data_IF_330209445626
#
_entry.id   IF_330209445626
#
_cell.length_a   1.000
_cell.length_b   1.000
_cell.length_c   1.000
_cell.angle_alpha   90.00
_cell.angle_beta   90.00
_cell.angle_gamma   90.00
#
_symmetry.space_group_name_H-M   'P 1'
#
loop_
_entity.id
_entity.type
_entity.pdbx_description
1 polymer ?
#
# COMPACT_ATOMS: atom_id res chain seq x y z
N UNK A 1 3.07 4.06 23.92
CA UNK A 1 2.50 3.50 23.20
C UNK A 1 1.60 4.17 22.07
N UNK A 2 1.74 4.15 20.39
CA UNK A 2 1.24 4.37 19.38
C UNK A 2 -0.55 4.46 19.33
N UNK A 3 -1.20 5.31 19.62
CA UNK A 3 -2.38 5.24 19.44
C UNK A 3 -2.64 6.53 18.25
N UNK A 4 -3.83 6.03 17.48
CA UNK A 4 -4.48 7.34 16.67
C UNK A 4 -5.25 7.99 17.46
N UNK A 5 -5.64 9.18 17.32
CA UNK A 5 -6.58 10.03 17.46
C UNK A 5 -7.65 10.54 16.68
N UNK A 6 -7.31 10.31 15.59
CA UNK A 6 -8.56 10.29 14.33
C UNK A 6 -8.30 8.66 13.36
N UNK A 7 -9.11 9.07 12.81
CA UNK A 7 -9.26 7.88 11.19
C UNK A 7 -8.57 8.76 10.59
N UNK A 8 -8.09 9.76 10.17
CA UNK A 8 -7.69 10.94 9.17
C UNK A 8 -5.95 10.11 9.67
N UNK A 9 -5.73 10.13 11.00
CA UNK A 9 -3.98 9.77 11.21
C UNK A 9 -3.71 8.66 10.68
N UNK A 10 -4.44 7.66 10.18
CA UNK A 10 -4.14 6.34 9.52
C UNK A 10 -4.07 6.20 7.88
N UNK A 11 -4.39 7.26 7.37
CA UNK A 11 -4.76 8.05 5.49
C UNK A 11 -3.05 7.77 5.27
N UNK A 12 -3.02 6.71 4.24
CA UNK A 12 -1.51 6.55 3.46
C UNK A 12 -0.69 5.96 4.17
N UNK A 13 0.69 5.98 4.09
CA UNK A 13 1.93 4.74 4.57
C UNK A 13 1.39 3.28 4.19
N UNK A 14 0.41 2.87 3.15
CA UNK A 14 0.21 1.92 2.26
C UNK A 14 1.25 0.82 2.05
N UNK A 15 1.40 -0.02 1.77
CA UNK A 15 2.48 -0.77 1.62
C UNK A 15 2.88 -0.56 0.01
N UNK A 16 4.18 -0.92 -0.19
CA UNK A 16 4.55 -0.85 -1.69
C UNK A 16 4.84 -2.32 -1.63
N UNK A 17 4.36 -3.15 -2.31
CA UNK A 17 4.77 -4.58 -2.89
C UNK A 17 5.43 -4.75 -3.44
N UNK A 18 6.44 -5.87 -3.85
CA UNK A 18 7.04 -6.64 -5.02
C UNK A 18 6.49 -7.90 -5.90
N UNK A 19 5.94 -7.60 -6.90
CA UNK A 19 5.12 -8.00 -7.67
C UNK A 19 6.22 -9.86 -8.19
N UNK A 20 6.53 -10.56 -7.75
CA UNK A 20 7.82 -11.35 -7.69
C UNK A 20 7.48 -12.17 -9.02
N UNK A 21 6.30 -12.25 -8.92
CA UNK A 21 5.89 -13.41 -10.76
C UNK A 21 6.28 -12.74 -11.56
N UNK A 22 5.77 -11.36 -11.46
CA UNK A 22 5.20 -10.69 -13.06
C UNK A 22 7.11 -9.58 -13.04
N UNK A 23 7.32 -9.29 -11.99
CA UNK A 23 8.99 -9.07 -12.34
C UNK A 23 9.57 -10.01 -12.77
N UNK A 24 9.95 -11.11 -12.19
CA UNK A 24 10.53 -12.16 -12.73
C UNK A 24 10.52 -12.45 -14.51
N UNK A 25 8.97 -12.76 -14.65
CA UNK A 25 8.89 -12.80 -16.27
C UNK A 25 8.83 -11.62 -16.95
N UNK A 26 8.69 -10.40 -16.54
CA UNK A 26 9.02 -9.08 -17.51
C UNK A 26 10.48 -8.77 -17.62
N UNK A 27 11.56 -9.07 -16.07
CA UNK A 27 12.76 -8.76 -16.10
C UNK A 27 13.13 -7.13 -15.45
N UNK A 28 11.99 -6.72 -15.19
CA UNK A 28 11.35 -5.33 -14.67
C UNK A 28 11.28 -5.20 -13.18
N UNK A 29 11.63 -4.57 -12.17
CA UNK A 29 10.90 -4.59 -11.07
C UNK A 29 9.48 -3.93 -10.90
N UNK A 30 8.50 -4.75 -10.62
CA UNK A 30 7.36 -4.21 -10.84
C UNK A 30 7.00 -4.13 -9.50
N UNK A 31 6.17 -3.23 -9.09
CA UNK A 31 6.13 -2.83 -7.69
C UNK A 31 4.48 -2.36 -7.42
N UNK A 32 3.56 -2.57 -6.71
CA UNK A 32 2.28 -2.09 -6.39
C UNK A 32 1.96 -1.61 -5.10
N UNK A 33 1.29 -0.71 -4.97
CA UNK A 33 0.94 0.13 -3.86
C UNK A 33 -0.42 -0.09 -3.99
N UNK A 34 -0.52 -0.35 -2.17
CA UNK A 34 -1.96 -1.11 -1.49
C UNK A 34 -2.73 0.16 -1.24
N UNK A 35 -3.15 1.21 -2.26
CA UNK A 35 -4.09 2.14 -1.76
C UNK A 35 -5.54 1.68 -1.15
N UNK A 36 -6.43 0.33 -1.39
CA UNK A 36 -7.21 0.00 -1.02
C UNK A 36 -6.89 -0.46 0.89
N UNK A 37 -5.34 -0.01 1.39
CA UNK A 37 -5.45 -0.05 2.22
C UNK A 37 -5.43 1.09 3.59
N UNK A 38 -5.83 2.25 2.71
CA UNK A 38 -6.32 3.69 3.55
C UNK A 38 -7.69 3.47 4.41
N UNK A 39 -8.31 3.89 5.16
CA UNK A 39 -9.43 3.40 5.73
C UNK A 39 -10.76 3.80 5.41
N UNK A 40 -10.87 3.79 4.44
CA UNK A 40 -12.31 4.11 3.24
C UNK A 40 -12.26 3.12 2.31
N UNK A 41 -10.85 2.02 2.20
CA UNK A 41 -10.55 0.53 1.28
C UNK A 41 -10.22 1.39 0.04
N UNK A 42 -10.22 2.85 0.00
CA UNK A 42 -9.38 3.18 -1.59
C UNK A 42 -8.79 4.43 -1.61
N UNK A 43 -8.10 4.74 -2.47
CA UNK A 43 -7.17 6.06 -3.05
C UNK A 43 -7.84 7.16 -2.15
N UNK A 44 -8.87 7.67 -2.28
CA UNK A 44 -10.54 8.39 -2.01
C UNK A 44 -10.15 8.61 -0.72
#
# INVERSE_FOLDING_TARGET
MMIAHSIEELIGNTPLIKLQKLSKASGATLLGKCEFMNPTSSVK
#
